data_IF_677310560237
#
_entry.id   IF_677310560237
#
_cell.length_a   1.000
_cell.length_b   1.000
_cell.length_c   1.000
_cell.angle_alpha   90.00
_cell.angle_beta   90.00
_cell.angle_gamma   90.00
#
_symmetry.space_group_name_H-M   'P 1'
#
loop_
_entity.id
_entity.type
_entity.pdbx_description
1 polymer ?
#
# COMPACT_ATOMS: atom_id res chain seq x y z
N UNK A 1 -4.32 -6.28 9.13
CA UNK A 1 -5.62 -5.07 8.43
C UNK A 1 -6.69 -6.34 8.76
N UNK A 2 -7.42 -5.48 9.56
CA UNK A 2 -9.24 -5.92 8.94
C UNK A 2 -10.08 -5.95 7.73
N UNK A 3 -11.17 -7.06 7.91
CA UNK A 3 -11.65 -6.55 5.94
C UNK A 3 -11.97 -5.49 5.99
N UNK A 4 -12.68 -4.65 6.85
CA UNK A 4 -13.60 -3.45 5.93
C UNK A 4 -12.42 -2.28 5.83
N UNK A 5 -11.47 -2.53 6.78
CA UNK A 5 -10.39 -1.60 6.19
C UNK A 5 -9.89 -1.88 4.94
N UNK A 6 -9.49 -3.51 4.63
CA UNK A 6 -8.97 -3.68 3.54
C UNK A 6 -9.86 -3.24 2.00
N UNK A 7 -11.35 -3.70 2.57
CA UNK A 7 -12.37 -2.54 1.35
C UNK A 7 -12.17 -1.14 0.72
N UNK A 8 -11.56 -0.54 2.08
CA UNK A 8 -11.22 0.78 1.69
C UNK A 8 -9.60 1.02 0.48
N UNK A 9 -8.90 0.15 0.74
CA UNK A 9 -7.52 -0.02 -0.05
C UNK A 9 -7.70 0.43 -1.68
N UNK A 10 -6.69 1.38 -2.23
CA UNK A 10 -6.90 1.48 -3.55
C UNK A 10 -6.78 -0.03 -4.65
N UNK A 11 -5.86 -0.75 -3.84
CA UNK A 11 -5.89 -2.45 -4.20
C UNK A 11 -6.54 -3.58 -4.09
N UNK A 12 -8.01 -2.90 -3.70
CA UNK A 12 -9.13 -3.79 -3.00
C UNK A 12 -10.38 -3.70 -4.24
N UNK A 13 -11.25 -4.89 -4.70
CA UNK A 13 -11.95 -4.83 -5.81
C UNK A 13 -11.46 -5.04 -6.80
N UNK A 14 -12.56 -4.01 -8.24
CA UNK A 14 -12.42 -4.59 -9.37
C UNK A 14 -12.61 -3.31 -10.19
N UNK A 15 -12.83 -2.09 -9.74
CA UNK A 15 -13.13 -0.35 -10.17
C UNK A 15 -11.82 -0.09 -11.11
N UNK A 16 -12.27 1.16 -11.68
CA UNK A 16 -11.21 2.09 -12.57
C UNK A 16 -10.18 2.03 -11.11
N UNK A 17 -10.48 2.80 -10.65
CA UNK A 17 -9.35 3.55 -9.43
C UNK A 17 -8.88 1.87 -8.88
N UNK A 18 -8.84 1.08 -9.33
CA UNK A 18 -8.21 -0.37 -8.94
C UNK A 18 -7.14 -1.01 -9.70
N UNK A 19 -7.95 -1.10 -10.93
CA UNK A 19 -7.38 -0.95 -12.43
C UNK A 19 -5.95 -0.31 -12.50
N UNK A 20 -6.29 1.29 -12.41
CA UNK A 20 -4.98 2.00 -12.27
C UNK A 20 -4.07 1.92 -11.45
N UNK A 21 -4.40 1.59 -9.65
CA UNK A 21 -3.35 1.30 -8.86
C UNK A 21 -2.58 0.07 -9.47
N UNK A 22 -3.27 -1.08 -9.99
CA UNK A 22 -2.61 -2.27 -10.26
C UNK A 22 -1.78 -2.04 -11.57
N UNK A 23 -1.82 -1.24 -12.46
CA UNK A 23 -1.08 -0.71 -13.78
C UNK A 23 0.02 -0.13 -12.97
N UNK A 24 -0.19 0.85 -12.51
CA UNK A 24 1.00 1.41 -11.56
C UNK A 24 2.12 0.54 -11.15
N UNK A 25 1.31 -0.64 -10.16
CA UNK A 25 2.22 -1.46 -9.14
C UNK A 25 3.44 -2.23 -10.47
N UNK A 26 2.70 -2.87 -11.36
CA UNK A 26 2.88 -3.61 -12.29
C UNK A 26 4.33 -3.06 -13.27
N UNK A 27 3.68 -1.88 -13.89
CA UNK A 27 4.71 -0.88 -14.27
C UNK A 27 6.09 -0.63 -14.10
N UNK A 28 5.24 -0.47 -12.69
CA UNK A 28 7.30 -0.34 -11.24
C UNK A 28 7.49 -1.35 -10.80
N UNK A 29 7.12 -2.67 -11.07
CA UNK A 29 7.93 -4.02 -10.96
C UNK A 29 8.56 -4.41 -12.55
N UNK A 30 7.97 -3.92 -13.29
CA UNK A 30 8.53 -4.67 -14.49
C UNK A 30 10.02 -3.46 -14.95
N UNK A 31 9.75 -2.28 -13.94
CA UNK A 31 11.28 -1.38 -14.45
C UNK A 31 12.05 -1.44 -13.16
N UNK A 32 12.24 -2.23 -12.42
CA UNK A 32 12.90 -2.42 -11.23
C UNK A 32 12.74 -1.40 -10.50
N UNK A 33 11.64 -0.57 -10.42
CA UNK A 33 11.73 0.58 -9.53
C UNK A 33 11.72 0.47 -8.49
N UNK A 34 11.77 -0.46 -7.27
CA UNK A 34 10.81 -0.74 -6.01
C UNK A 34 10.65 0.30 -5.06
N UNK A 35 11.84 1.17 -4.72
CA UNK A 35 11.42 2.22 -4.50
C UNK A 35 10.63 2.64 -4.24
N UNK A 36 9.92 3.52 -5.59
CA UNK A 36 8.80 4.02 -5.48
C UNK A 36 7.89 2.93 -5.26
N UNK A 37 7.62 1.60 -5.68
CA UNK A 37 6.42 0.53 -5.88
C UNK A 37 6.42 0.55 -4.41
N UNK A 38 6.90 0.12 -2.97
CA UNK A 38 6.81 0.73 -1.95
C UNK A 38 6.26 1.68 -1.64
N UNK A 39 6.98 3.42 -1.89
CA UNK A 39 6.31 4.51 -1.68
C UNK A 39 4.65 4.24 -1.98
N UNK A 40 4.32 3.96 -3.44
CA UNK A 40 2.96 3.75 -3.90
C UNK A 40 2.01 2.93 -3.24
N UNK A 41 2.60 2.37 -2.66
CA UNK A 41 1.69 1.45 -1.66
C UNK A 41 1.20 1.73 -0.42
N UNK A 42 2.25 2.73 0.57
CA UNK A 42 2.45 3.58 1.13
C UNK A 42 1.61 4.74 0.95
N UNK A 43 1.47 5.37 -0.19
CA UNK A 43 0.65 6.94 -0.36
C UNK A 43 -0.91 6.04 -0.41
N UNK A 44 -1.04 4.71 -0.86
CA UNK A 44 -2.20 3.97 -1.19
C UNK A 44 -3.32 4.53 0.28
N UNK A 45 -1.91 3.71 1.36
CA UNK A 45 -2.87 3.48 2.74
C UNK A 45 -2.88 4.79 3.22
N UNK A 46 -1.77 6.15 2.88
CA UNK A 46 -2.26 7.09 3.69
C UNK A 46 -3.76 8.07 2.83
N UNK A 47 -3.81 7.48 1.72
CA UNK A 47 -4.87 8.07 0.89
C UNK A 47 -6.23 7.02 1.76
N UNK A 48 -6.47 5.79 2.01
CA UNK A 48 -7.25 5.05 2.63
C UNK A 48 -8.01 5.40 4.05
N UNK A 49 -8.96 5.47 3.99
CA UNK A 49 -9.91 5.68 5.52
C UNK A 49 -9.53 4.73 6.66
N UNK A 50 -9.55 4.98 7.82
CA UNK A 50 -10.28 4.08 9.13
C UNK A 50 -11.48 3.64 9.38
N UNK A 51 -11.30 2.66 8.93
CA UNK A 51 -13.02 2.39 8.81
C UNK A 51 -13.93 2.61 10.34
N UNK A 52 -13.19 2.24 11.33
CA UNK A 52 -13.53 3.12 12.77
C UNK A 52 -13.37 4.33 12.77
N UNK A 53 -12.65 5.12 12.05
CA UNK A 53 -12.41 6.41 12.04
C UNK A 53 -11.38 6.92 13.52
N UNK A 54 -11.01 6.40 14.07
CA UNK A 54 -9.91 6.33 15.23
C UNK A 54 -9.15 7.03 14.83
N UNK A 55 -8.30 6.68 13.27
CA UNK A 55 -6.91 7.07 12.96
C UNK A 55 -7.72 8.11 11.64
N UNK A 56 -6.44 9.20 11.35
CA UNK A 56 -6.66 9.86 10.06
C UNK A 56 -6.91 8.71 8.73
N UNK A 57 -5.88 7.68 8.62
CA UNK A 57 -6.18 6.83 7.53
C UNK A 57 -5.23 5.50 7.72
N UNK A 58 -5.18 4.56 7.22
CA UNK A 58 -4.70 2.88 7.30
C UNK A 58 -3.25 3.33 7.71
N UNK A 59 -2.71 4.31 7.05
CA UNK A 59 -1.18 4.12 7.64
C UNK A 59 -0.45 4.36 8.70
N UNK A 60 -1.35 5.65 9.04
CA UNK A 60 -1.28 5.68 11.09
C UNK A 60 -1.57 4.42 11.73
N UNK A 61 -2.98 4.15 11.15
CA UNK A 61 -3.36 3.01 12.04
C UNK A 61 -2.94 1.46 12.44
N UNK A 62 -1.95 1.66 10.78
CA UNK A 62 -1.16 0.20 10.99
C UNK A 62 0.30 0.72 10.92
N UNK A 63 0.80 1.69 11.88
CA UNK A 63 2.33 2.07 11.35
C UNK A 63 3.13 1.38 11.73
N UNK A 64 3.24 0.18 12.68
CA UNK A 64 4.45 -0.44 13.10
C UNK A 64 4.22 -1.83 11.88
N UNK A 65 3.14 -2.72 11.70
CA UNK A 65 2.60 -3.63 10.76
C UNK A 65 3.32 -2.45 9.16
N UNK A 66 2.95 -1.64 8.60
CA UNK A 66 3.75 -1.01 7.66
C UNK A 66 5.26 -0.91 7.48
N UNK A 67 5.73 -0.69 9.05
CA UNK A 67 7.27 -0.41 8.54
C UNK A 67 7.64 -1.56 8.90
N UNK A 68 7.36 -3.10 9.36
CA UNK A 68 8.25 -4.23 9.69
C UNK A 68 7.97 -4.52 7.94
N UNK A 69 7.18 -4.28 7.05
CA UNK A 69 6.33 -5.27 6.06
C UNK A 69 7.16 -3.91 5.15
N UNK A 70 7.59 -2.90 4.91
CA UNK A 70 8.36 -2.20 4.37
C UNK A 70 10.29 -2.69 4.89
N UNK A 71 10.43 -3.06 6.63
CA UNK A 71 12.19 -3.51 6.40
C UNK A 71 12.51 -5.18 5.51
N UNK A 72 10.97 -5.50 5.50
CA UNK A 72 11.33 -7.29 4.58
C UNK A 72 11.04 -6.98 3.23
N UNK A 73 10.31 -6.08 2.64
CA UNK A 73 10.00 -5.68 1.17
C UNK A 73 11.99 -5.31 0.72
N UNK A 74 12.56 -3.87 1.32
CA UNK A 74 14.05 -3.47 1.06
C UNK A 74 14.41 -4.45 0.86
N UNK A 75 14.37 -5.54 2.30
CA UNK A 75 15.83 -6.61 1.68
C UNK A 75 15.27 -7.81 0.92
N UNK A 76 14.21 -7.63 0.23
CA UNK A 76 13.93 -8.83 -0.60
C UNK A 76 13.95 -8.16 -1.60
N UNK A 77 14.06 -7.18 -1.91
CA UNK A 77 14.41 -6.27 -3.62
C UNK A 77 15.68 -5.60 -3.43
N UNK A 78 16.71 -6.18 -2.47
CA UNK A 78 17.77 -5.45 -2.32
C UNK A 78 18.16 -4.26 -2.73
N UNK A 79 17.16 -3.06 -1.75
CA UNK A 79 17.82 -1.41 -1.80
C UNK A 79 18.02 -1.59 -0.94
N UNK A 80 18.39 -1.96 0.27
CA UNK A 80 18.86 -1.42 1.66
C UNK A 80 20.19 -2.77 1.83
#
# INVERSE_FOLDING_TARGET
MITRDHANTSSWGSGTEQSNFRIKELTLIQSGNYQQLLQLEVDGLKRSVDSEGIYPNLQQKYYDEVLVALFIMEEYFGIN
#
